data_IF_701846020980
#
_entry.id   IF_701846020980
#
_cell.length_a   1.000
_cell.length_b   1.000
_cell.length_c   1.000
_cell.angle_alpha   90.00
_cell.angle_beta   90.00
_cell.angle_gamma   90.00
#
_symmetry.space_group_name_H-M   'P 1'
#
loop_
_entity.id
_entity.type
_entity.pdbx_description
1 polymer ?
#
# COMPACT_ATOMS: atom_id res chain seq x y z
N UNK A 1 -10.11 -1.59 16.63
CA UNK A 1 -9.77 -2.01 15.14
C UNK A 1 -11.02 -2.35 14.79
N UNK A 2 -10.73 -2.21 13.82
CA UNK A 2 -11.91 -2.65 12.83
C UNK A 2 -11.87 -3.52 11.12
N UNK A 3 -11.86 -4.39 11.17
CA UNK A 3 -12.07 -5.28 9.91
C UNK A 3 -12.86 -4.78 8.46
N UNK A 4 -12.76 -4.26 7.96
CA UNK A 4 -13.58 -3.81 6.78
C UNK A 4 -13.18 -4.39 5.30
N UNK A 5 -14.08 -4.65 4.59
CA UNK A 5 -13.88 -5.19 3.24
C UNK A 5 -13.52 -3.81 2.29
N UNK A 6 -12.36 -3.86 1.54
CA UNK A 6 -12.02 -2.79 1.12
C UNK A 6 -11.98 -2.85 -0.80
N UNK A 7 -12.12 -4.62 -0.94
CA UNK A 7 -12.62 -4.64 -2.67
C UNK A 7 -12.75 -6.10 -2.58
N UNK A 8 -13.62 -6.62 -3.89
CA UNK A 8 -13.25 -7.95 -4.18
C UNK A 8 -12.06 -8.77 -4.24
N UNK A 9 -12.32 -9.95 -4.20
CA UNK A 9 -11.13 -10.93 -4.75
C UNK A 9 -10.74 -10.59 -6.44
N UNK A 10 -9.14 -10.86 -6.35
CA UNK A 10 -8.54 -10.79 -7.96
C UNK A 10 -8.97 -9.32 -8.66
N UNK A 11 -9.06 -8.51 -7.56
CA UNK A 11 -9.41 -7.13 -8.19
C UNK A 11 -8.07 -6.90 -8.76
N UNK A 12 -7.16 -7.23 -7.81
CA UNK A 12 -5.56 -5.98 -7.30
C UNK A 12 -5.05 -7.76 -8.54
N UNK A 13 -4.32 -7.10 -9.12
CA UNK A 13 -3.41 -8.12 -10.39
C UNK A 13 -2.13 -8.15 -9.73
N UNK A 14 -1.48 -9.62 -9.49
CA UNK A 14 -0.36 -9.73 -9.39
C UNK A 14 0.57 -8.87 -9.54
N UNK A 15 1.44 -8.26 -8.99
CA UNK A 15 2.86 -7.51 -9.05
C UNK A 15 2.27 -5.72 -8.84
N UNK A 16 0.86 -5.61 -8.87
CA UNK A 16 0.47 -4.34 -9.36
C UNK A 16 -0.04 -3.57 -7.54
N UNK A 17 -0.69 -2.58 -7.37
CA UNK A 17 -1.37 -1.75 -6.32
C UNK A 17 -2.58 -0.76 -6.97
N UNK A 18 -3.13 -0.54 -5.92
CA UNK A 18 -4.12 0.08 -5.82
C UNK A 18 -4.41 0.86 -5.33
N UNK A 19 -5.01 1.97 -5.18
CA UNK A 19 -5.42 3.15 -3.91
C UNK A 19 -6.93 2.60 -3.82
N UNK A 20 -7.18 2.67 -2.24
CA UNK A 20 -8.75 2.81 -1.96
C UNK A 20 -8.88 4.47 -0.46
N UNK A 21 -9.95 4.63 -1.02
CA UNK A 21 -10.38 5.55 0.17
C UNK A 21 -11.08 5.04 1.35
N UNK A 22 -10.60 4.85 2.31
CA UNK A 22 -11.60 4.74 3.34
C UNK A 22 -11.36 5.01 4.47
N UNK A 23 -12.90 5.46 5.01
CA UNK A 23 -12.93 6.50 6.22
C UNK A 23 -12.09 7.81 6.11
N UNK A 24 -11.83 8.42 4.98
CA UNK A 24 -10.97 9.40 4.38
C UNK A 24 -9.43 9.28 4.69
N UNK A 25 -9.23 7.71 4.95
CA UNK A 25 -7.83 7.56 3.99
C UNK A 25 -7.30 7.25 3.24
N UNK A 26 -6.60 7.60 2.58
CA UNK A 26 -6.68 7.14 0.85
C UNK A 26 -4.98 5.73 1.45
N UNK A 27 -5.66 4.47 1.33
CA UNK A 27 -4.40 3.46 2.15
C UNK A 27 -4.09 2.99 0.04
N UNK A 28 -3.30 2.25 -0.27
CA UNK A 28 -2.56 1.43 -1.20
C UNK A 28 -2.52 0.39 -0.68
N UNK A 29 -3.23 -0.58 -1.30
CA UNK A 29 -3.14 -2.37 -0.99
C UNK A 29 -2.04 -2.91 -2.71
N UNK A 30 -1.28 -3.78 -2.35
CA UNK A 30 -0.02 -3.85 -3.59
C UNK A 30 -0.53 -5.51 -2.94
N UNK A 31 -0.46 -6.39 -4.35
CA UNK A 31 -0.64 -7.79 -4.27
C UNK A 31 0.58 -8.07 -5.04
N UNK A 32 1.92 -8.52 -4.11
CA UNK A 32 3.16 -8.92 -4.36
C UNK A 32 3.66 -9.90 -3.05
N UNK A 33 3.47 -11.38 -3.64
CA UNK A 33 3.67 -12.40 -2.04
C UNK A 33 2.90 -12.20 -1.37
N UNK A 34 1.65 -11.82 -1.65
CA UNK A 34 0.68 -11.66 -0.48
C UNK A 34 0.17 -10.14 -0.38
N UNK A 35 -0.64 -9.82 0.41
CA UNK A 35 -1.20 -8.92 0.11
C UNK A 35 -0.73 -7.67 0.99
N UNK A 36 -0.34 -6.31 1.18
CA UNK A 36 0.46 -5.57 1.67
C UNK A 36 -0.81 -4.03 1.73
N UNK A 37 -0.78 -3.09 3.00
CA UNK A 37 -1.44 -2.21 2.85
C UNK A 37 -0.80 -1.29 3.79
N UNK A 38 -1.00 -0.27 3.24
CA UNK A 38 -0.05 1.30 3.69
C UNK A 38 -0.69 2.46 3.17
N UNK A 39 -0.86 3.64 4.04
CA UNK A 39 -1.02 4.98 3.83
C UNK A 39 -0.68 4.87 1.89
N UNK A 40 -0.93 5.28 1.26
CA UNK A 40 -1.30 5.75 -0.45
C UNK A 40 -0.53 7.07 -0.59
N UNK A 41 -0.41 7.84 0.74
CA UNK A 41 0.81 9.49 0.26
C UNK A 41 2.07 9.35 -0.10
N UNK A 42 2.48 9.60 -0.07
CA UNK A 42 4.14 9.80 -0.57
C UNK A 42 4.28 11.15 0.84
N UNK A 43 5.26 11.06 1.50
CA UNK A 43 5.47 11.89 2.71
C UNK A 43 5.94 12.84 2.22
N UNK A 44 6.80 12.93 1.26
CA UNK A 44 7.38 14.27 0.25
C UNK A 44 6.27 15.21 -0.60
N UNK A 45 5.22 14.55 -1.28
CA UNK A 45 4.24 15.27 -1.45
C UNK A 45 3.07 14.71 -1.93
N UNK A 46 1.84 15.27 -2.18
CA UNK A 46 0.31 14.64 -2.41
C UNK A 46 0.41 13.92 -3.62
N UNK A 47 1.67 12.63 -3.40
CA UNK A 47 1.26 11.83 -4.41
C UNK A 47 0.64 10.31 -4.19
N UNK A 48 0.20 9.34 -5.03
CA UNK A 48 -0.13 8.08 -4.54
C UNK A 48 1.23 7.01 -5.07
N UNK A 49 1.46 6.40 -3.79
CA UNK A 49 2.50 5.46 -4.05
C UNK A 49 1.95 3.77 -5.21
N UNK A 50 0.41 4.03 -5.20
CA UNK A 50 -0.57 2.61 -5.60
C UNK A 50 0.14 2.66 -7.17
N UNK A 51 0.44 3.43 -8.20
CA UNK A 51 0.37 3.29 -9.23
C UNK A 51 1.73 3.08 -9.50
N UNK A 52 3.15 2.92 -8.33
CA UNK A 52 4.43 3.05 -8.34
C UNK A 52 4.89 1.89 -9.09
N UNK A 53 5.98 1.64 -9.62
CA UNK A 53 6.51 -0.06 -9.78
C UNK A 53 6.96 -0.66 -8.75
N UNK A 54 6.74 -1.85 -8.85
CA UNK A 54 7.10 -3.02 -7.78
C UNK A 54 8.13 -3.56 -7.95
N UNK A 55 9.32 -3.68 -6.80
CA UNK A 55 10.39 -4.54 -7.50
C UNK A 55 10.42 -5.47 -5.99
N UNK A 56 10.41 -6.47 -6.21
CA UNK A 56 10.35 -7.48 -4.85
C UNK A 56 9.34 -6.64 -3.94
N UNK A 57 9.83 -6.20 -2.61
CA UNK A 57 8.67 -5.87 -1.88
C UNK A 57 9.26 -4.27 -1.76
N UNK A 58 9.59 -3.42 -2.75
CA UNK A 58 9.77 -2.32 -2.88
C UNK A 58 9.10 -1.28 -3.89
N UNK A 59 8.35 -0.76 -3.34
CA UNK A 59 7.77 0.43 -4.45
C UNK A 59 7.90 1.46 -4.80
N UNK A 60 8.45 1.82 -6.35
CA UNK A 60 9.22 3.30 -6.39
C UNK A 60 7.75 4.30 -6.40
N UNK A 61 8.05 5.72 -5.76
CA UNK A 61 7.03 6.71 -5.88
C UNK A 61 7.18 7.38 -7.33
N UNK A 62 5.96 7.48 -8.45
CA UNK A 62 5.99 7.27 -9.36
C UNK A 62 6.66 9.47 -9.47
N UNK A 63 6.22 10.06 -9.01
CA UNK A 63 6.76 12.12 -8.95
C UNK A 63 7.97 11.58 -8.87
N UNK A 64 8.44 11.54 -7.74
CA UNK A 64 10.18 11.71 -7.67
C UNK A 64 10.86 10.52 -7.04
N UNK A 65 10.14 9.38 -7.81
CA UNK A 65 11.21 8.01 -7.41
C UNK A 65 11.77 7.66 -5.83
N UNK A 66 11.24 8.09 -4.82
CA UNK A 66 11.31 7.82 -3.51
C UNK A 66 10.44 6.35 -3.36
N UNK A 67 11.46 5.32 -2.58
CA UNK A 67 10.98 4.20 -2.45
C UNK A 67 11.25 3.49 -1.32
N UNK A 68 9.40 2.81 -1.10
CA UNK A 68 9.44 1.90 0.32
C UNK A 68 8.92 0.72 0.46
N UNK A 69 9.37 0.41 1.22
CA UNK A 69 9.61 -1.06 1.47
C UNK A 69 7.37 -1.24 2.16
N UNK A 70 7.11 -2.09 1.16
CA UNK A 70 5.43 -2.02 1.33
C UNK A 70 4.86 -2.70 2.69
N UNK A 71 6.22 -3.89 2.76
CA UNK A 71 5.85 -4.69 4.25
C UNK A 71 5.48 -3.71 5.55
N UNK A 72 6.57 -2.75 5.26
CA UNK A 72 7.05 -2.10 6.49
C UNK A 72 6.84 -0.76 6.43
N UNK A 73 6.28 -0.39 5.66
CA UNK A 73 5.98 1.38 4.91
C UNK A 73 7.53 2.08 5.37
N UNK A 74 8.92 1.53 5.47
CA UNK A 74 9.94 2.33 5.81
C UNK A 74 10.38 2.66 4.47
N UNK A 75 11.03 4.02 4.65
CA UNK A 75 11.32 4.90 3.27
C UNK A 75 12.80 4.72 2.92
N UNK A 76 13.13 3.88 2.06
CA UNK A 76 14.43 3.21 2.10
C UNK A 76 15.83 4.29 1.34
N UNK A 77 15.54 5.43 1.28
CA UNK A 77 16.35 6.21 0.40
C UNK A 77 16.27 7.76 0.85
N UNK A 78 16.87 8.41 0.55
CA UNK A 78 16.71 10.14 0.72
C UNK A 78 16.14 10.55 2.69
N UNK A 79 15.84 9.86 3.43
CA UNK A 79 15.52 10.36 4.91
C UNK A 79 15.64 8.93 5.45
N UNK A 80 16.05 9.12 6.69
CA UNK A 80 16.61 8.14 7.66
C UNK A 80 14.69 8.04 8.75
N UNK A 81 14.22 7.40 9.13
CA UNK A 81 13.14 6.94 10.43
C UNK A 81 12.18 7.65 9.98
N UNK A 82 11.66 7.82 8.22
CA UNK A 82 10.53 8.03 7.91
C UNK A 82 9.78 6.60 7.23
N UNK A 83 8.55 6.48 7.21
CA UNK A 83 7.83 5.41 7.17
C UNK A 83 6.55 5.79 7.50
N UNK A 84 5.71 4.98 6.29
CA UNK A 84 4.19 5.10 6.43
C UNK A 84 3.49 4.49 7.23
N UNK A 85 2.22 4.72 7.28
CA UNK A 85 1.55 3.83 8.28
C UNK A 85 1.03 2.68 7.35
N UNK A 86 1.29 0.85 8.19
CA UNK A 86 0.99 0.15 7.75
C UNK A 86 -0.78 -0.69 8.12
N UNK A 87 -1.41 -1.62 7.62
CA UNK A 87 -2.40 -2.37 8.09
C UNK A 87 -2.52 -3.89 8.07
N UNK A 88 -2.95 -3.99 8.62
CA UNK A 88 -2.86 -5.80 8.59
C UNK A 88 -3.99 -6.12 7.09
N UNK A 89 -3.90 -6.87 6.37
CA UNK A 89 -4.71 -7.39 5.65
C UNK A 89 -4.94 -8.68 5.28
N UNK A 90 -6.04 -9.29 5.09
CA UNK A 90 -6.80 -10.52 5.34
C UNK A 90 -7.40 -10.53 3.82
N UNK A 91 -7.33 -11.75 3.48
CA UNK A 91 -8.02 -12.67 1.98
C UNK A 91 -8.98 -13.21 2.58
N UNK A 92 -9.99 -13.06 2.41
CA UNK A 92 -11.54 -14.01 2.85
C UNK A 92 -12.12 -14.56 1.45
N UNK A 93 -13.19 -15.49 1.57
CA UNK A 93 -13.79 -15.59 0.45
C UNK A 93 -14.14 -14.97 0.12
N UNK A 94 -15.25 -13.90 0.08
CA UNK A 94 -15.93 -12.91 -0.29
C UNK A 94 -14.96 -11.38 -1.01
N UNK A 95 -13.64 -11.39 -0.62
CA UNK A 95 -13.05 -10.52 -0.73
C UNK A 95 -11.57 -10.10 0.25
N UNK A 96 -11.08 -8.58 0.37
CA UNK A 96 -9.95 -8.26 1.06
C UNK A 96 -10.16 -7.36 1.69
N UNK A 97 -9.95 -7.94 2.85
CA UNK A 97 -10.35 -7.15 4.42
C UNK A 97 -8.99 -6.39 4.80
N UNK A 98 -8.85 -5.21 5.87
CA UNK A 98 -7.95 -4.34 6.20
C UNK A 98 -8.87 -4.03 7.58
N UNK A 99 -7.37 -4.12 8.26
CA UNK A 99 -7.96 -3.44 9.79
C UNK A 99 -7.72 -2.43 10.28
N UNK A 100 -8.47 -1.30 10.53
CA UNK A 100 -8.43 -0.10 10.28
C UNK A 100 -8.42 0.28 11.65
#
# INVERSE_FOLDING_TARGET
MTWKKITEKNTIVPGKGEEFDMDGKKIAVFNQNGYHALDAICVHQDSSIAPGKLDGNIVECPSHFWHYNIKTGELQDYLNGVKLQTYSVEERSDGIYIDL
#
